data_IF_156368771169
#
_entry.id   IF_156368771169
#
_cell.length_a   1.000
_cell.length_b   1.000
_cell.length_c   1.000
_cell.angle_alpha   90.00
_cell.angle_beta   90.00
_cell.angle_gamma   90.00
#
_symmetry.space_group_name_H-M   'P 1'
#
loop_
_entity.id
_entity.type
_entity.pdbx_description
1 polymer ?
#
# COMPACT_ATOMS: atom_id res chain seq x y z
N UNK A 1 -17.18 -2.66 -12.16
CA UNK A 1 -15.43 -2.69 -11.60
C UNK A 1 -15.62 -1.45 -10.49
N UNK A 2 -14.86 -2.16 -9.48
CA UNK A 2 -14.98 -1.22 -8.04
C UNK A 2 -13.48 -1.05 -8.41
N UNK A 3 -12.63 0.09 -7.90
CA UNK A 3 -11.05 0.24 -7.83
C UNK A 3 -10.86 0.11 -6.62
N UNK A 4 -10.05 -0.75 -6.65
CA UNK A 4 -8.70 -1.47 -5.25
C UNK A 4 -7.32 -0.53 -5.89
N UNK A 5 -7.12 -0.27 -4.40
CA UNK A 5 -7.89 0.70 -3.33
C UNK A 5 -8.50 1.76 -3.00
N UNK A 6 -9.05 2.31 -2.52
CA UNK A 6 -9.45 3.71 -2.16
C UNK A 6 -8.31 4.62 -2.32
N UNK A 7 -7.73 4.30 -0.66
CA UNK A 7 -6.45 5.20 -0.59
C UNK A 7 -4.81 4.02 -0.37
N UNK A 8 -3.88 5.16 -0.92
CA UNK A 8 -2.53 4.31 -0.72
C UNK A 8 -2.61 5.22 1.05
N UNK A 9 -2.91 4.57 2.14
CA UNK A 9 -2.60 4.81 3.76
C UNK A 9 -1.75 3.59 4.56
N UNK A 10 -0.45 3.54 3.62
CA UNK A 10 0.34 2.72 4.27
C UNK A 10 1.43 2.58 3.62
N UNK A 11 3.02 1.86 3.70
CA UNK A 11 4.31 2.44 3.41
C UNK A 11 4.57 2.57 1.42
N UNK A 12 5.38 3.04 1.56
CA UNK A 12 5.99 3.29 0.12
C UNK A 12 6.46 2.29 -0.57
N UNK A 13 7.24 1.34 0.51
CA UNK A 13 7.91 0.38 0.85
C UNK A 13 6.83 -1.39 0.66
N UNK A 14 5.65 -1.40 0.70
CA UNK A 14 4.91 -2.07 0.70
C UNK A 14 4.50 -2.24 -0.75
N UNK A 15 4.03 -3.50 -1.59
CA UNK A 15 3.56 -3.92 -2.91
C UNK A 15 2.22 -2.58 -2.73
N UNK A 16 2.10 -2.30 -4.45
CA UNK A 16 0.56 -1.18 -4.56
C UNK A 16 0.85 0.15 -3.84
N UNK A 17 1.64 0.49 -3.52
CA UNK A 17 2.21 1.75 -3.01
C UNK A 17 1.24 2.70 -4.39
N UNK A 18 0.57 4.05 -4.44
CA UNK A 18 -0.27 4.69 -5.07
C UNK A 18 -0.51 4.33 -6.11
N UNK A 19 -1.73 2.89 -5.95
CA UNK A 19 -2.30 2.25 -7.01
C UNK A 19 -3.38 2.78 -6.48
N UNK A 20 -3.81 3.13 -5.71
CA UNK A 20 -4.85 3.97 -4.87
C UNK A 20 -5.69 5.47 -5.63
N UNK A 21 -7.20 5.33 -5.42
CA UNK A 21 -7.15 6.91 -6.10
C UNK A 21 -6.86 8.24 -5.39
N UNK A 22 -6.28 8.41 -4.18
CA UNK A 22 -5.49 9.18 -3.18
C UNK A 22 -4.02 8.38 -2.61
N UNK A 23 -3.34 8.99 -1.86
CA UNK A 23 -2.25 8.86 -1.37
C UNK A 23 -2.32 9.80 -0.28
N UNK A 24 -1.82 8.98 0.85
CA UNK A 24 -1.59 9.83 2.42
C UNK A 24 -0.13 9.30 2.43
N UNK A 25 1.40 9.73 3.00
CA UNK A 25 2.17 9.83 3.55
C UNK A 25 2.57 10.96 4.44
N UNK A 26 4.16 10.87 4.40
CA UNK A 26 4.90 12.15 5.52
C UNK A 26 5.47 13.50 4.62
N UNK A 27 4.72 13.25 3.56
CA UNK A 27 5.08 14.64 2.59
C UNK A 27 3.36 15.10 2.20
N UNK A 28 2.30 14.64 2.48
CA UNK A 28 1.07 15.18 2.47
C UNK A 28 -0.05 13.96 2.05
N UNK A 29 -1.35 14.47 1.96
CA UNK A 29 -2.52 13.73 1.37
C UNK A 29 -2.68 14.75 -0.17
N UNK A 30 -2.29 13.63 -0.79
CA UNK A 30 -2.61 14.00 -2.55
C UNK A 30 -4.03 13.12 -3.32
N UNK A 31 -4.58 13.44 -4.33
CA UNK A 31 -5.52 13.21 -5.22
C UNK A 31 -4.77 12.56 -6.17
N UNK A 32 -4.92 11.75 -6.59
CA UNK A 32 -4.22 11.08 -8.04
C UNK A 32 -5.17 11.17 -9.42
N UNK A 33 -4.56 11.16 -10.67
CA UNK A 33 -5.75 11.75 -11.44
C UNK A 33 -6.78 10.59 -11.95
N UNK A 34 -6.59 9.27 -11.71
CA UNK A 34 -7.68 8.36 -11.58
C UNK A 34 -9.23 9.05 -10.39
N UNK A 35 -8.72 9.53 -9.23
CA UNK A 35 -9.96 10.06 -8.87
C UNK A 35 -10.78 11.49 -8.95
N UNK A 36 -9.48 12.31 -9.63
CA UNK A 36 -10.47 13.40 -11.05
C UNK A 36 -10.90 12.60 -11.93
N UNK A 37 -10.59 12.00 -12.72
CA UNK A 37 -11.46 11.14 -13.68
C UNK A 37 -12.89 10.60 -13.14
N UNK A 38 -12.29 9.86 -12.35
CA UNK A 38 -13.99 9.50 -11.73
C UNK A 38 -14.80 10.29 -11.18
N UNK A 39 -14.51 11.78 -10.08
CA UNK A 39 -14.83 12.65 -9.92
C UNK A 39 -16.11 13.02 -11.12
N UNK A 40 -15.10 13.58 -11.76
CA UNK A 40 -16.02 14.03 -13.19
C UNK A 40 -16.86 13.42 -13.66
N UNK A 41 -16.48 12.23 -13.96
CA UNK A 41 -17.51 11.03 -14.66
C UNK A 41 -18.48 11.24 -13.46
N UNK A 42 -18.56 11.23 -12.58
CA UNK A 42 -19.35 10.61 -11.29
C UNK A 42 -20.58 11.98 -10.85
N UNK A 43 -19.66 12.99 -11.33
CA UNK A 43 -20.53 14.36 -10.85
C UNK A 43 -21.76 14.38 -11.79
N UNK A 44 -21.97 13.94 -13.04
CA UNK A 44 -22.73 14.12 -14.39
C UNK A 44 -24.09 12.70 -14.30
N UNK A 45 -23.88 12.22 -13.57
CA UNK A 45 -24.66 10.84 -13.58
C UNK A 45 -25.04 10.79 -11.86
N UNK A 46 -26.57 10.55 -12.16
CA UNK A 46 -26.96 10.06 -10.72
C UNK A 46 -27.55 8.77 -10.58
N UNK A 47 -27.61 8.26 -9.05
CA UNK A 47 -28.93 7.37 -8.87
C UNK A 47 -29.60 7.33 -9.19
N UNK A 48 -29.90 6.37 -10.15
CA UNK A 48 -31.65 5.57 -10.98
C UNK A 48 -31.22 6.07 -12.23
N UNK A 49 -30.44 6.82 -13.27
CA UNK A 49 -29.95 7.21 -14.25
C UNK A 49 -29.97 5.13 -14.76
N UNK A 50 -30.33 5.58 -16.57
CA UNK A 50 -30.36 4.30 -17.52
C UNK A 50 -28.81 4.61 -18.39
N UNK A 51 -28.66 3.38 -18.48
CA UNK A 51 -27.77 3.37 -19.99
C UNK A 51 -28.56 3.49 -21.23
N UNK A 52 -28.32 4.13 -22.10
CA UNK A 52 -29.19 3.94 -23.48
C UNK A 52 -28.05 2.97 -24.05
N UNK A 53 -28.70 2.20 -24.64
CA UNK A 53 -27.75 1.16 -25.19
C UNK A 53 -27.51 1.24 -26.32
N UNK A 54 -28.56 1.91 -27.24
CA UNK A 54 -28.80 2.64 -28.89
C UNK A 54 -27.80 3.71 -28.79
N UNK A 55 -27.56 4.21 -27.39
CA UNK A 55 -26.53 5.28 -27.61
C UNK A 55 -25.41 5.05 -27.45
N UNK A 56 -25.05 3.72 -26.81
CA UNK A 56 -23.56 3.57 -26.47
C UNK A 56 -22.96 2.90 -27.66
N UNK A 57 -21.64 3.04 -27.49
CA UNK A 57 -21.20 2.03 -28.87
C UNK A 57 -19.51 2.32 -28.66
N UNK A 58 -18.86 1.48 -30.25
CA UNK A 58 -17.35 1.96 -30.09
C UNK A 58 -17.65 3.15 -31.40
N UNK A 59 -16.42 4.13 -31.45
CA UNK A 59 -16.08 4.94 -32.75
C UNK A 59 -15.52 3.72 -33.63
N UNK A 60 -15.54 4.29 -34.70
CA UNK A 60 -14.90 3.37 -35.93
C UNK A 60 -13.33 4.12 -35.92
N UNK A 61 -12.51 4.59 -35.79
CA UNK A 61 -11.29 5.39 -35.34
C UNK A 61 -10.76 4.45 -33.56
N UNK A 62 -11.60 3.70 -33.04
CA UNK A 62 -11.17 3.35 -32.20
C UNK A 62 -11.67 4.09 -31.03
N UNK A 63 -11.98 3.87 -29.64
CA UNK A 63 -12.62 4.32 -28.29
C UNK A 63 -13.89 3.99 -28.03
N UNK A 64 -14.81 4.61 -27.25
CA UNK A 64 -16.08 4.25 -26.49
C UNK A 64 -16.89 5.20 -26.41
N UNK A 65 -18.09 5.33 -26.58
CA UNK A 65 -19.04 6.31 -25.85
C UNK A 65 -19.85 5.60 -25.19
N UNK A 66 -20.62 5.99 -24.00
CA UNK A 66 -21.58 5.04 -22.89
C UNK A 66 -22.16 6.82 -22.38
N UNK A 67 -24.13 6.12 -22.94
CA UNK A 67 -24.81 7.47 -22.75
C UNK A 67 -25.78 6.93 -21.60
N UNK A 68 -26.16 7.60 -20.49
CA UNK A 68 -26.64 7.74 -19.58
C UNK A 68 -28.08 8.91 -19.62
N UNK A 69 -29.15 8.36 -19.10
CA UNK A 69 -30.11 9.07 -19.18
C UNK A 69 -31.13 9.38 -17.95
N UNK A 70 -31.89 10.14 -17.45
CA UNK A 70 -32.95 9.66 -16.40
C UNK A 70 -34.49 10.04 -17.15
N UNK A 71 -34.50 10.02 -18.52
CA UNK A 71 -35.57 10.48 -19.35
C UNK A 71 -35.57 12.08 -19.94
N UNK A 72 -35.03 13.00 -18.75
CA UNK A 72 -34.71 14.72 -18.99
C UNK A 72 -33.73 14.50 -19.90
N UNK A 73 -32.54 14.92 -19.02
CA UNK A 73 -31.22 14.45 -18.97
C UNK A 73 -30.65 13.91 -19.25
N UNK A 74 -29.36 14.11 -20.39
CA UNK A 74 -28.62 13.34 -20.68
C UNK A 74 -26.94 13.07 -20.61
N UNK A 75 -26.10 12.11 -20.40
CA UNK A 75 -24.64 12.51 -20.28
C UNK A 75 -24.32 11.71 -21.33
N UNK A 76 -23.56 12.34 -22.23
CA UNK A 76 -22.27 11.58 -23.02
C UNK A 76 -20.96 10.94 -22.73
N UNK A 77 -20.97 10.15 -21.95
CA UNK A 77 -19.19 9.24 -21.87
C UNK A 77 -18.60 9.22 -23.13
N UNK A 78 -17.09 9.74 -23.48
CA UNK A 78 -16.33 9.46 -24.38
C UNK A 78 -14.98 9.22 -24.11
N UNK A 79 -14.49 8.50 -24.89
CA UNK A 79 -13.02 7.96 -24.13
C UNK A 79 -12.44 7.32 -25.92
N UNK A 80 -11.21 7.66 -26.08
CA UNK A 80 -10.19 7.11 -26.95
C UNK A 80 -8.56 6.65 -26.49
N UNK A 81 -8.33 6.13 -25.33
CA UNK A 81 -7.32 6.07 -24.79
C UNK A 81 -6.47 5.14 -25.16
N UNK A 82 -5.34 5.16 -25.56
CA UNK A 82 -4.46 4.54 -26.65
C UNK A 82 -4.08 3.25 -25.53
N UNK A 83 -3.44 2.03 -26.67
CA UNK A 83 -3.64 0.76 -26.30
C UNK A 83 -2.12 1.00 -24.88
N UNK A 84 -1.38 1.60 -25.55
CA UNK A 84 -0.38 1.93 -24.39
C UNK A 84 -0.47 2.91 -23.24
N UNK A 85 -1.18 3.73 -23.22
CA UNK A 85 -1.44 4.50 -22.08
C UNK A 85 -2.94 4.18 -21.10
N UNK A 86 -3.18 2.63 -21.76
CA UNK A 86 -4.22 2.32 -20.88
C UNK A 86 -4.07 0.89 -20.36
N UNK A 87 -3.05 0.11 -20.45
CA UNK A 87 -2.38 -1.17 -19.85
C UNK A 87 -2.92 -0.76 -17.68
N UNK A 88 -3.77 -1.90 -17.46
CA UNK A 88 -3.75 -2.43 -16.40
C UNK A 88 -2.69 -3.30 -15.74
N UNK A 89 -2.38 -3.45 -14.94
CA UNK A 89 -1.28 -4.38 -13.98
C UNK A 89 -1.82 -6.01 -14.35
N UNK A 90 -3.40 -5.99 -14.58
CA UNK A 90 -4.12 -7.54 -14.33
C UNK A 90 -5.13 -7.42 -15.67
N UNK A 91 -4.89 -6.58 -16.47
CA UNK A 91 -5.32 -6.70 -18.16
C UNK A 91 -4.19 -7.41 -19.40
N UNK A 92 -4.75 -8.13 -19.70
CA UNK A 92 -4.00 -8.31 -21.28
C UNK A 92 -5.10 -8.19 -22.59
N UNK A 93 -5.22 -7.07 -22.97
CA UNK A 93 -6.14 -6.72 -24.05
C UNK A 93 -4.84 -7.13 -24.80
N UNK A 94 -5.49 -7.60 -26.57
CA UNK A 94 -4.90 -7.81 -27.24
C UNK A 94 -4.48 -6.02 -28.09
N UNK A 95 -3.47 -5.88 -28.72
CA UNK A 95 -3.16 -4.77 -29.05
C UNK A 95 -4.04 -4.20 -30.30
N UNK A 96 -4.43 -2.96 -30.23
CA UNK A 96 -5.34 -1.99 -30.70
C UNK A 96 -4.85 -0.86 -31.09
N UNK A 97 -5.59 0.05 -32.31
CA UNK A 97 -4.75 1.34 -32.86
C UNK A 97 -6.06 2.28 -32.44
N UNK A 98 -5.81 3.28 -32.41
CA UNK A 98 -6.47 4.25 -32.45
C UNK A 98 -6.42 5.48 -33.00
N UNK A 99 -7.54 5.79 -34.07
CA UNK A 99 -6.86 7.02 -34.71
C UNK A 99 -6.41 8.32 -34.21
N UNK A 100 -5.61 9.20 -34.76
CA UNK A 100 -5.36 10.44 -33.56
C UNK A 100 -5.99 11.56 -34.07
N UNK A 101 -6.63 11.44 -34.79
CA UNK A 101 -8.08 13.04 -35.03
C UNK A 101 -9.44 12.19 -35.66
N UNK A 102 -10.13 12.30 -35.15
CA UNK A 102 -11.54 11.43 -35.68
C UNK A 102 -12.83 12.61 -35.50
N UNK A 103 -13.46 12.88 -36.35
CA UNK A 103 -14.60 13.71 -35.98
C UNK A 103 -16.09 13.09 -36.11
N UNK A 104 -17.09 13.18 -34.64
CA UNK A 104 -17.87 12.41 -34.05
C UNK A 104 -18.82 13.36 -34.44
N UNK A 105 -19.84 12.50 -35.15
CA UNK A 105 -21.44 12.73 -35.68
C UNK A 105 -22.17 11.69 -34.56
N UNK A 106 -22.66 12.64 -33.51
CA UNK A 106 -24.09 12.58 -33.14
C UNK A 106 -25.07 12.39 -33.52
N UNK A 107 -26.05 11.55 -33.60
CA UNK A 107 -27.27 12.11 -34.10
C UNK A 107 -28.16 11.94 -33.08
N UNK A 108 -29.20 12.76 -33.23
CA UNK A 108 -30.21 12.59 -32.16
C UNK A 108 -31.69 12.32 -32.75
N UNK A 109 -32.68 11.42 -32.58
CA UNK A 109 -33.32 10.74 -33.00
C UNK A 109 -34.94 12.40 -32.40
N UNK A 110 -34.50 12.73 -31.66
CA UNK A 110 -35.53 14.18 -31.30
C UNK A 110 -34.67 15.58 -31.26
N UNK A 111 -35.44 16.60 -31.23
CA UNK A 111 -34.74 17.67 -30.91
C UNK A 111 -34.35 18.19 -29.29
N UNK A 112 -34.69 17.41 -28.47
CA UNK A 112 -34.22 17.43 -27.12
C UNK A 112 -32.86 16.33 -27.17
N UNK A 113 -31.72 17.27 -26.93
CA UNK A 113 -31.63 18.33 -26.22
C UNK A 113 -31.27 19.48 -27.32
N UNK A 114 -31.63 20.85 -27.06
CA UNK A 114 -31.17 22.04 -27.72
C UNK A 114 -29.42 21.94 -27.84
N UNK A 115 -28.97 21.47 -27.45
CA UNK A 115 -27.22 21.39 -27.65
C UNK A 115 -27.12 20.51 -26.31
N UNK A 116 -25.35 20.31 -26.02
CA UNK A 116 -24.88 20.07 -25.26
C UNK A 116 -23.23 20.34 -24.63
N UNK A 117 -23.49 20.77 -23.54
CA UNK A 117 -22.02 21.17 -22.72
C UNK A 117 -21.27 19.97 -22.89
N UNK A 118 -20.08 19.95 -23.50
CA UNK A 118 -18.68 19.37 -23.76
C UNK A 118 -17.59 20.34 -22.87
N UNK A 119 -16.91 18.83 -22.30
CA UNK A 119 -15.29 19.34 -21.88
C UNK A 119 -15.01 18.22 -22.14
N UNK A 120 -13.49 17.90 -22.29
CA UNK A 120 -13.08 17.12 -22.63
C UNK A 120 -11.56 17.25 -22.65
N UNK A 121 -10.79 16.13 -21.40
CA UNK A 121 -9.59 16.38 -20.81
C UNK A 121 -9.86 17.32 -19.41
N UNK A 122 -10.25 17.90 -18.68
CA UNK A 122 -10.68 18.37 -18.01
C UNK A 122 -10.73 19.73 -18.15
N UNK A 123 -10.68 20.11 -19.41
CA UNK A 123 -10.85 21.41 -20.68
C UNK A 123 -11.88 22.43 -20.34
N UNK A 124 -11.73 23.46 -20.32
CA UNK A 124 -12.75 24.48 -19.93
C UNK A 124 -14.31 24.33 -20.98
N UNK A 125 -15.59 24.31 -19.89
CA UNK A 125 -16.60 23.24 -20.52
C UNK A 125 -16.88 24.56 -21.90
N UNK A 126 -17.83 23.74 -23.13
CA UNK A 126 -18.03 24.78 -24.36
C UNK A 126 -19.45 24.22 -24.55
N UNK A 127 -20.81 25.03 -25.06
CA UNK A 127 -21.78 24.84 -25.56
C UNK A 127 -21.64 24.35 -26.70
N UNK A 128 -22.14 23.39 -27.46
CA UNK A 128 -22.41 22.96 -28.79
C UNK A 128 -23.57 22.69 -28.93
N UNK A 129 -24.23 23.51 -29.78
CA UNK A 129 -25.91 23.75 -30.48
C UNK A 129 -25.83 22.52 -31.39
N UNK A 130 -27.32 21.94 -30.63
CA UNK A 130 -28.19 20.73 -31.78
C UNK A 130 -27.73 21.69 -33.72
N UNK A 131 -27.38 20.88 -34.45
CA UNK A 131 -27.79 21.28 -35.74
C UNK A 131 -29.00 21.29 -36.24
N UNK A 132 -29.69 22.27 -37.44
CA UNK A 132 -30.87 21.67 -37.68
C UNK A 132 -31.01 20.54 -38.42
N UNK A 133 -30.17 19.57 -38.63
CA UNK A 133 -30.15 18.33 -38.58
C UNK A 133 -30.17 17.52 -37.50
N UNK A 134 -30.53 17.89 -36.61
CA UNK A 134 -30.22 17.21 -34.94
C UNK A 134 -29.02 16.49 -34.93
N UNK A 135 -27.60 17.03 -35.20
CA UNK A 135 -26.45 16.32 -35.25
C UNK A 135 -25.55 17.52 -34.27
N UNK A 136 -24.74 16.41 -33.08
CA UNK A 136 -23.75 17.53 -32.68
C UNK A 136 -22.45 17.02 -33.20
N UNK A 137 -21.60 17.77 -33.90
CA UNK A 137 -20.15 17.27 -34.27
C UNK A 137 -18.89 17.68 -33.60
N UNK A 138 -17.69 17.41 -33.06
CA UNK A 138 -16.76 17.70 -32.37
C UNK A 138 -15.61 16.72 -33.01
N UNK A 139 -14.40 17.37 -33.02
CA UNK A 139 -13.05 16.82 -33.13
C UNK A 139 -12.93 15.99 -31.71
N UNK A 140 -12.21 14.60 -31.59
CA UNK A 140 -11.90 13.67 -30.97
C UNK A 140 -10.22 13.50 -31.19
N UNK A 141 -9.60 13.69 -30.57
CA UNK A 141 -8.12 13.11 -30.64
C UNK A 141 -7.71 11.92 -29.83
N UNK A 142 -6.85 11.02 -30.28
CA UNK A 142 -6.25 10.07 -29.20
C UNK A 142 -6.28 10.24 -27.83
N UNK A 143 -6.08 9.42 -26.84
CA UNK A 143 -5.82 9.75 -25.54
C UNK A 143 -6.44 10.76 -24.76
N UNK A 144 -7.70 11.14 -25.36
CA UNK A 144 -8.97 11.91 -24.64
C UNK A 144 -9.72 11.39 -23.81
N UNK A 145 -10.52 11.86 -22.93
CA UNK A 145 -12.05 11.33 -22.19
C UNK A 145 -12.68 12.86 -21.99
N UNK A 146 -13.89 12.45 -22.15
CA UNK A 146 -14.69 13.18 -21.77
C UNK A 146 -16.01 13.02 -21.80
N UNK A 147 -17.10 14.48 -21.51
CA UNK A 147 -18.27 14.41 -21.02
C UNK A 147 -18.86 15.11 -22.05
N UNK A 148 -20.09 15.22 -22.53
CA UNK A 148 -21.02 15.90 -23.64
C UNK A 148 -22.34 15.70 -22.94
N UNK A 149 -23.01 16.45 -21.67
CA UNK A 149 -23.94 16.38 -21.05
C UNK A 149 -25.10 18.08 -21.25
N UNK A 150 -26.21 17.61 -20.87
CA UNK A 150 -27.49 18.46 -20.77
C UNK A 150 -27.29 19.13 -19.26
N UNK A 151 -26.29 19.22 -18.49
CA UNK A 151 -25.79 19.45 -17.60
C UNK A 151 -24.96 20.42 -17.18
N UNK A 152 -24.96 21.65 -16.26
CA UNK A 152 -23.48 22.49 -16.06
C UNK A 152 -22.23 21.21 -15.60
N UNK A 153 -21.45 21.67 -16.25
CA UNK A 153 -20.00 20.93 -15.93
C UNK A 153 -19.03 21.92 -15.51
N UNK A 154 -18.92 20.92 -13.71
CA UNK A 154 -17.56 21.49 -12.77
C UNK A 154 -16.54 20.45 -12.91
N UNK A 155 -15.42 21.40 -13.61
CA UNK A 155 -14.15 20.50 -13.84
C UNK A 155 -13.35 20.52 -12.61
N UNK A 156 -13.05 19.19 -11.91
CA UNK A 156 -12.14 18.93 -10.35
C UNK A 156 -11.51 19.36 -10.48
N UNK A 157 -10.91 19.93 -9.65
CA UNK A 157 -9.43 20.58 -9.27
C UNK A 157 -8.63 19.39 -8.18
N UNK A 158 -7.08 19.77 -8.55
CA UNK A 158 -6.37 18.63 -7.57
C UNK A 158 -6.24 19.73 -5.95
N UNK A 159 -6.40 18.22 -4.90
CA UNK A 159 -6.20 18.71 -3.62
C UNK A 159 -5.13 18.71 -3.07
N UNK A 160 -4.51 19.21 -2.59
CA UNK A 160 -3.66 18.72 -1.86
C UNK A 160 -3.27 19.02 -0.28
N UNK A 161 -3.14 18.49 0.69
CA UNK A 161 -2.96 18.81 2.28
C UNK A 161 -1.85 18.05 2.59
N UNK A 162 -1.34 19.41 3.23
CA UNK A 162 -0.04 18.68 4.23
C UNK A 162 -0.42 18.26 5.62
N UNK A 163 0.71 17.25 5.81
CA UNK A 163 0.20 16.39 6.84
C UNK A 163 1.70 16.73 7.93
N UNK A 164 1.31 16.14 8.90
CA UNK A 164 2.39 16.65 10.15
C UNK A 164 3.60 15.39 9.63
N UNK A 165 4.79 16.06 9.81
CA UNK A 165 5.86 15.41 9.68
C UNK A 165 6.44 14.41 10.86
N UNK A 166 6.27 13.23 9.95
CA UNK A 166 7.13 12.37 11.38
C UNK A 166 8.30 12.52 12.08
N UNK A 167 8.26 12.42 13.21
CA UNK A 167 9.71 12.49 13.93
C UNK A 167 10.38 11.27 13.19
N UNK A 168 12.25 11.78 13.07
CA UNK A 168 12.94 10.52 12.75
C UNK A 168 13.27 9.73 13.17
N UNK A 169 13.12 10.10 14.65
CA UNK A 169 12.97 8.51 15.92
C UNK A 169 12.26 8.33 15.92
N UNK A 170 11.46 7.33 16.37
CA UNK A 170 10.04 6.46 16.62
C UNK A 170 10.69 6.19 18.41
N UNK A 171 9.38 6.29 18.79
CA UNK A 171 9.45 5.70 20.29
C UNK A 171 8.28 5.63 21.00
N UNK A 172 7.72 4.55 21.58
CA UNK A 172 6.14 3.89 21.91
C UNK A 172 6.48 3.21 22.99
N UNK A 173 5.85 3.20 24.05
CA UNK A 173 5.81 2.37 25.23
C UNK A 173 4.28 2.15 25.16
N UNK A 174 3.35 2.32 24.17
CA UNK A 174 1.77 1.90 24.25
C UNK A 174 1.10 1.83 25.39
N UNK A 175 1.55 2.96 26.13
CA UNK A 175 0.88 3.41 27.53
C UNK A 175 -0.21 4.11 27.39
N UNK A 176 -0.02 5.04 26.61
CA UNK A 176 -0.77 6.51 26.12
C UNK A 176 -1.44 6.59 24.61
N UNK A 177 -2.62 6.74 24.68
CA UNK A 177 -3.18 7.30 23.49
C UNK A 177 -3.54 5.80 22.30
N UNK A 178 -3.82 4.56 23.21
CA UNK A 178 -4.40 3.39 22.74
C UNK A 178 -5.37 3.41 23.59
N UNK A 179 -6.58 2.66 23.08
CA UNK A 179 -7.13 1.67 23.53
C UNK A 179 -7.64 0.54 23.67
N UNK A 180 -8.00 -0.16 24.32
CA UNK A 180 -8.06 -1.77 24.57
C UNK A 180 -8.47 -2.44 22.90
N UNK A 181 -6.90 -3.27 22.68
CA UNK A 181 -7.46 -3.78 20.93
C UNK A 181 -6.95 -2.90 20.32
N UNK A 182 -6.72 -1.93 20.49
CA UNK A 182 -6.22 -0.82 19.13
C UNK A 182 -4.68 -1.38 18.55
N UNK A 183 -4.76 -1.31 17.24
CA UNK A 183 -3.82 -1.34 16.70
C UNK A 183 -2.41 -0.88 16.86
N UNK A 184 -1.16 -1.43 17.16
CA UNK A 184 0.30 -0.15 17.37
C UNK A 184 0.41 0.77 16.29
N UNK A 185 0.44 1.84 16.32
CA UNK A 185 0.26 3.13 15.84
C UNK A 185 1.62 2.60 14.58
N UNK A 186 1.53 2.72 13.17
CA UNK A 186 2.88 2.45 12.31
C UNK A 186 3.06 0.90 11.77
N UNK A 187 3.23 0.44 13.37
CA UNK A 187 3.07 -1.13 12.93
C UNK A 187 2.25 -1.86 11.87
N UNK A 188 2.66 -1.89 11.09
CA UNK A 188 1.70 -2.82 10.17
C UNK A 188 1.75 -4.37 10.23
N UNK A 189 0.66 -4.93 10.52
CA UNK A 189 0.93 -6.53 10.41
C UNK A 189 1.30 -6.50 9.30
N UNK A 190 1.69 -7.93 9.19
CA UNK A 190 2.37 -8.45 7.58
C UNK A 190 1.68 -10.15 7.91
N UNK A 191 1.59 -10.30 8.59
CA UNK A 191 1.02 -12.38 9.13
C UNK A 191 1.08 -12.00 10.43
N UNK A 192 -0.27 -12.55 10.77
CA UNK A 192 -0.83 -12.42 12.19
C UNK A 192 -1.55 -11.14 12.66
N UNK A 193 -1.77 -11.11 14.17
CA UNK A 193 -2.22 -9.42 14.69
C UNK A 193 -2.06 -9.33 15.99
N UNK A 194 -1.67 -7.81 15.44
CA UNK A 194 -0.74 -6.74 16.85
C UNK A 194 -1.67 -5.84 17.48
N UNK A 195 -1.97 -5.94 18.78
CA UNK A 195 -3.06 -4.85 19.26
C UNK A 195 -2.34 -5.08 20.79
N UNK A 196 -2.46 -3.37 20.93
CA UNK A 196 -2.36 -3.18 22.55
C UNK A 196 -2.99 -3.05 23.41
N UNK A 197 -2.42 -3.92 24.40
CA UNK A 197 -3.20 -4.43 25.92
C UNK A 197 -2.36 -4.02 26.29
N UNK A 198 -3.15 -3.25 28.19
CA UNK A 198 -2.26 -3.47 28.93
C UNK A 198 -1.08 -2.52 29.36
N UNK A 199 -1.14 -1.62 27.95
CA UNK A 199 0.30 -0.78 27.88
C UNK A 199 1.39 -1.11 27.10
N UNK A 200 0.95 -2.67 26.26
CA UNK A 200 2.05 -3.21 25.57
C UNK A 200 1.02 -3.31 24.33
N UNK A 201 2.02 -3.88 22.95
CA UNK A 201 2.21 -4.13 22.05
C UNK A 201 1.99 -5.39 22.07
N UNK A 202 1.24 -6.43 21.40
CA UNK A 202 0.91 -7.80 21.48
C UNK A 202 0.56 -8.49 20.20
N UNK A 203 1.26 -9.77 19.73
CA UNK A 203 1.07 -10.52 18.65
C UNK A 203 -0.40 -11.58 19.55
N UNK A 204 -1.09 -11.42 19.42
CA UNK A 204 -2.41 -11.65 19.74
C UNK A 204 -3.05 -13.75 19.28
N UNK A 205 -1.85 -13.80 17.91
CA UNK A 205 -2.39 -14.90 16.91
C UNK A 205 -1.65 -16.39 16.94
N UNK A 206 -2.47 -17.29 17.67
CA UNK A 206 -1.73 -18.49 18.44
C UNK A 206 -1.69 -19.35 16.91
N UNK A 207 -2.68 -19.61 16.19
CA UNK A 207 -2.77 -20.50 15.01
C UNK A 207 -2.71 -20.13 13.88
N UNK A 208 -1.81 -20.50 12.78
CA UNK A 208 -1.90 -20.21 11.67
C UNK A 208 -3.83 -19.75 10.92
N UNK A 209 -3.88 -18.88 10.76
CA UNK A 209 -5.20 -18.90 9.44
C UNK A 209 -5.49 -19.58 7.92
N UNK A 210 -6.90 -19.55 8.00
CA UNK A 210 -6.84 -19.96 6.46
C UNK A 210 -6.63 -18.64 5.78
N UNK A 211 -5.49 -18.84 4.99
CA UNK A 211 -4.64 -18.00 4.27
C UNK A 211 -5.39 -17.93 3.04
N UNK A 212 -5.62 -16.15 2.84
CA UNK A 212 -5.87 -15.76 1.53
C UNK A 212 -4.41 -15.94 0.66
N UNK A 213 -3.39 -15.31 0.92
CA UNK A 213 -2.12 -15.56 0.51
C UNK A 213 -1.69 -16.64 -0.05
N UNK A 214 -0.78 -17.31 -0.66
CA UNK A 214 -0.12 -18.59 -0.99
C UNK A 214 1.27 -18.87 0.17
N UNK A 215 1.98 -17.60 0.74
CA UNK A 215 2.75 -18.16 1.41
C UNK A 215 2.83 -18.90 1.93
N UNK A 216 3.89 -20.28 2.61
CA UNK A 216 4.20 -20.73 3.11
C UNK A 216 4.75 -20.63 4.64
N UNK A 217 5.68 -19.31 4.14
CA UNK A 217 6.25 -18.83 6.09
C UNK A 217 4.88 -18.43 6.90
N UNK A 218 5.29 -19.58 8.09
CA UNK A 218 4.88 -19.54 9.27
C UNK A 218 4.81 -18.42 10.10
N UNK A 219 5.71 -18.02 9.79
CA UNK A 219 6.75 -16.69 11.18
C UNK A 219 5.46 -15.27 10.92
N UNK A 220 4.91 -15.52 11.94
CA UNK A 220 4.16 -13.55 12.42
C UNK A 220 5.16 -12.76 12.55
N UNK A 221 4.68 -11.83 11.82
CA UNK A 221 5.55 -10.24 11.86
C UNK A 221 4.89 -9.27 11.59
N UNK A 222 5.05 -8.30 11.80
CA UNK A 222 4.95 -6.52 11.52
C UNK A 222 5.87 -6.19 11.31
N UNK A 223 5.65 -5.00 10.33
CA UNK A 223 6.96 -3.88 9.73
C UNK A 223 6.57 -2.74 10.15
N UNK A 224 7.43 -1.89 10.38
CA UNK A 224 7.78 -0.16 10.20
C UNK A 224 8.11 0.02 9.03
N UNK A 225 8.08 1.02 8.15
CA UNK A 225 9.22 1.98 7.17
C UNK A 225 9.28 2.95 7.96
N UNK A 226 10.62 3.13 7.40
CA UNK A 226 11.39 4.88 7.75
C UNK A 226 11.93 5.06 6.14
N UNK A 227 12.15 6.76 6.03
CA UNK A 227 12.55 7.29 4.57
C UNK A 227 13.60 7.05 4.42
N UNK A 228 14.88 6.66 5.76
CA UNK A 228 16.29 6.63 5.54
C UNK A 228 16.76 5.15 5.87
N UNK A 229 17.94 5.02 5.75
CA UNK A 229 18.37 3.50 6.19
C UNK A 229 18.39 3.17 7.90
N UNK A 230 17.72 2.34 7.88
CA UNK A 230 17.39 1.81 9.45
C UNK A 230 18.80 1.18 10.06
N UNK A 231 19.13 1.58 11.11
CA UNK A 231 20.47 1.19 11.33
C UNK A 231 19.97 0.66 13.28
N UNK A 232 19.23 0.71 13.54
CA UNK A 232 18.95 0.28 15.17
C UNK A 232 17.48 -0.03 15.38
N UNK A 233 17.25 -0.81 16.02
CA UNK A 233 16.03 -1.59 16.60
C UNK A 233 16.17 -1.94 18.13
N UNK A 234 15.11 -1.41 18.71
CA UNK A 234 14.98 -1.87 20.22
C UNK A 234 14.04 -2.00 20.71
N UNK A 235 13.42 -3.07 21.75
CA UNK A 235 12.11 -3.60 22.34
C UNK A 235 12.64 -4.18 23.58
N UNK A 236 11.62 -3.85 24.53
CA UNK A 236 11.26 -5.24 25.70
C UNK A 236 10.29 -5.97 25.25
N UNK A 237 10.62 -7.37 25.22
CA UNK A 237 9.83 -8.56 24.91
C UNK A 237 10.01 -9.75 26.35
N UNK A 238 8.55 -9.77 25.54
CA UNK A 238 8.30 -11.14 26.76
C UNK A 238 7.53 -12.29 25.99
N UNK A 239 7.59 -13.59 26.43
CA UNK A 239 6.99 -14.64 25.46
C UNK A 239 5.74 -15.46 27.44
N UNK A 240 4.85 -15.69 26.93
CA UNK A 240 4.38 -15.77 27.95
C UNK A 240 4.22 -17.67 28.29
N UNK A 241 4.32 -17.89 29.77
CA UNK A 241 4.50 -19.32 29.95
C UNK A 241 3.73 -20.23 29.19
N UNK A 242 2.15 -19.64 29.04
CA UNK A 242 1.50 -20.49 28.35
C UNK A 242 1.48 -20.01 26.52
N UNK A 243 2.27 -19.39 26.53
CA UNK A 243 1.84 -19.52 24.79
C UNK A 243 2.67 -20.18 23.77
N UNK A 244 1.95 -20.59 22.36
CA UNK A 244 2.81 -21.06 21.81
C UNK A 244 4.42 -20.29 20.82
N UNK A 245 4.57 -19.36 20.99
CA UNK A 245 5.79 -18.92 20.37
C UNK A 245 7.00 -19.29 21.13
N UNK A 246 8.35 -20.03 20.19
CA UNK A 246 9.19 -20.27 20.86
C UNK A 246 10.15 -18.99 20.48
N UNK A 247 10.41 -18.17 19.70
CA UNK A 247 11.47 -17.42 19.74
C UNK A 247 10.65 -15.91 19.21
N UNK A 248 11.23 -14.91 19.50
CA UNK A 248 11.52 -13.32 18.79
C UNK A 248 12.17 -12.92 17.95
N UNK A 249 11.64 -12.47 16.85
CA UNK A 249 12.66 -11.63 15.53
C UNK A 249 12.36 -10.29 15.57
N UNK A 250 13.92 -9.28 15.96
CA UNK A 250 14.41 -8.52 15.08
C UNK A 250 14.78 -8.12 14.02
N UNK A 251 14.43 -7.26 13.05
CA UNK A 251 14.88 -7.17 11.51
C UNK A 251 15.27 -5.71 11.99
N UNK A 252 16.28 -5.46 10.65
CA UNK A 252 16.69 -4.40 9.67
C UNK A 252 16.75 -4.45 8.49
N UNK A 253 16.81 -3.32 7.85
CA UNK A 253 16.85 -3.42 6.55
C UNK A 253 16.47 -4.35 5.44
N UNK A 254 14.97 -4.19 5.75
CA UNK A 254 14.24 -5.71 5.19
C UNK A 254 13.46 -4.84 3.86
N UNK A 255 12.73 -5.79 2.75
CA UNK A 255 12.17 -5.81 2.55
C UNK A 255 10.63 -6.16 2.28
N UNK A 256 10.35 -6.79 3.16
CA UNK A 256 9.63 -7.90 3.59
C UNK A 256 8.13 -7.65 3.87
N UNK A 257 7.60 -7.58 3.21
CA UNK A 257 5.92 -7.35 2.34
C UNK A 257 5.09 -8.36 2.17
N UNK A 258 3.64 -7.98 2.72
CA UNK A 258 2.77 -8.53 1.41
C UNK A 258 2.56 -9.99 1.22
N UNK A 259 1.51 -10.58 0.04
CA UNK A 259 1.44 -11.78 -0.05
C UNK A 259 2.65 -13.01 -0.57
N UNK A 260 3.38 -11.67 -1.21
CA UNK A 260 4.10 -12.08 -2.36
C UNK A 260 5.89 -12.29 -1.58
N UNK A 261 5.36 -12.55 -0.26
CA UNK A 261 6.76 -12.94 0.58
C UNK A 261 8.20 -13.69 -0.16
N UNK A 262 7.66 -14.65 -1.07
CA UNK A 262 8.27 -16.09 -1.72
C UNK A 262 9.17 -15.31 -2.79
N UNK A 263 7.98 -14.63 -3.97
CA UNK A 263 8.71 -14.21 -4.97
C UNK A 263 9.06 -13.18 -5.02
N UNK A 264 9.25 -11.86 -3.70
CA UNK A 264 9.79 -11.10 -3.72
C UNK A 264 11.60 -11.13 -2.67
N UNK A 265 11.59 -12.25 -2.38
CA UNK A 265 13.07 -12.82 -2.02
C UNK A 265 12.70 -11.99 -0.42
N UNK A 266 11.84 -12.37 0.22
CA UNK A 266 11.68 -11.38 1.86
C UNK A 266 13.09 -11.61 2.11
N UNK A 267 14.37 -10.66 2.38
CA UNK A 267 15.52 -10.29 2.50
C UNK A 267 15.64 -9.23 3.56
N UNK A 268 16.77 -8.88 4.83
CA UNK A 268 16.53 -8.14 5.38
C UNK A 268 18.11 -8.82 5.89
N UNK A 269 18.47 -8.13 7.59
CA UNK A 269 19.19 -8.82 8.50
C UNK A 269 18.66 -9.39 9.79
N UNK A 270 18.19 -10.06 10.33
CA UNK A 270 17.19 -10.87 11.38
C UNK A 270 18.15 -11.19 11.91
N UNK A 271 17.40 -11.24 13.65
CA UNK A 271 17.88 -11.61 14.70
C UNK A 271 17.07 -12.65 14.84
N UNK A 272 16.97 -13.85 15.45
CA UNK A 272 15.61 -14.50 15.71
C UNK A 272 16.56 -14.96 16.91
N UNK A 273 15.69 -15.07 18.67
CA UNK A 273 16.35 -15.36 19.74
C UNK A 273 15.28 -16.42 19.91
N UNK A 274 15.73 -17.63 20.51
CA UNK A 274 14.73 -18.58 20.77
C UNK A 274 15.10 -18.42 22.81
N UNK A 275 14.02 -18.75 23.25
CA UNK A 275 13.54 -18.15 24.94
C UNK A 275 13.64 -20.01 25.56
N UNK A 276 14.06 -21.05 24.86
CA UNK A 276 13.98 -21.94 25.61
C UNK A 276 15.24 -22.40 25.43
N UNK A 277 16.26 -22.26 24.32
CA UNK A 277 17.37 -22.47 24.56
C UNK A 277 18.64 -21.39 24.41
N UNK A 278 17.89 -20.06 24.73
CA UNK A 278 18.91 -18.84 24.63
C UNK A 278 19.47 -19.04 23.01
N UNK A 279 19.60 -19.66 22.57
CA UNK A 279 20.25 -19.68 21.30
C UNK A 279 19.68 -18.70 20.46
N UNK A 280 20.79 -17.30 19.62
CA UNK A 280 20.16 -16.63 18.57
C UNK A 280 21.12 -17.07 17.47
N UNK A 281 20.16 -16.96 16.48
CA UNK A 281 20.59 -16.67 14.98
C UNK A 281 20.36 -15.64 14.27
N UNK A 282 21.55 -15.04 13.61
CA UNK A 282 21.38 -14.04 12.78
C UNK A 282 21.30 -14.83 11.24
N UNK A 283 20.08 -14.38 10.12
CA UNK A 283 20.08 -14.64 9.09
C UNK A 283 20.00 -13.09 8.07
N UNK A 284 19.96 -13.43 6.94
CA UNK A 284 19.74 -12.92 5.48
C UNK A 284 18.54 -12.79 5.04
N UNK A 285 17.53 -13.44 5.12
CA UNK A 285 16.06 -13.88 4.14
C UNK A 285 15.37 -14.55 5.25
N UNK A 286 13.35 -14.03 5.39
CA UNK A 286 13.09 -14.78 6.09
C UNK A 286 12.51 -16.45 5.60
N UNK A 287 12.78 -16.73 4.14
CA UNK A 287 11.80 -17.77 3.35
C UNK A 287 12.94 -19.00 3.70
N UNK A 288 14.41 -18.94 3.19
CA UNK A 288 15.07 -20.03 3.53
C UNK A 288 15.96 -19.95 4.98
N UNK A 289 15.95 -18.84 5.33
CA UNK A 289 16.84 -18.15 6.80
C UNK A 289 18.03 -18.88 6.55
N UNK A 290 18.81 -18.05 5.61
CA UNK A 290 20.08 -18.17 5.14
C UNK A 290 20.83 -17.47 6.83
N UNK A 291 21.76 -18.36 7.57
CA UNK A 291 22.48 -18.34 8.51
C UNK A 291 23.84 -17.15 7.92
N UNK A 292 24.25 -16.13 8.95
CA UNK A 292 25.10 -15.66 9.04
C UNK A 292 25.93 -16.16 10.04
N UNK A 293 25.29 -16.32 11.05
CA UNK A 293 26.02 -16.45 12.41
C UNK A 293 25.14 -17.07 13.44
N UNK A 294 25.50 -17.91 14.29
CA UNK A 294 25.04 -18.24 15.77
C UNK A 294 25.47 -17.81 16.98
N UNK A 295 24.85 -17.72 18.05
CA UNK A 295 25.33 -16.72 19.27
C UNK A 295 24.55 -17.25 20.46
N UNK A 296 25.00 -17.74 21.69
CA UNK A 296 24.46 -18.29 22.29
C UNK A 296 23.98 -16.85 23.25
N UNK A 297 23.49 -17.21 24.29
CA UNK A 297 23.36 -16.23 24.93
C UNK A 297 24.09 -16.75 26.50
N UNK A 298 24.81 -16.10 27.76
CA UNK A 298 25.08 -16.23 28.15
C UNK A 298 24.78 -17.14 29.79
N UNK A 299 23.69 -16.84 29.19
CA UNK A 299 22.47 -16.88 30.75
C UNK A 299 20.85 -17.18 30.26
N UNK A 300 20.63 -18.48 31.06
CA UNK A 300 19.04 -18.90 30.56
C UNK A 300 17.70 -17.73 30.45
N UNK A 301 17.38 -17.80 29.07
CA UNK A 301 15.90 -17.01 28.75
C UNK A 301 14.98 -17.67 29.71
N UNK A 302 13.92 -17.36 29.94
CA UNK A 302 12.54 -17.56 30.46
C UNK A 302 11.03 -17.30 30.31
N UNK A 303 10.08 -17.84 29.37
CA UNK A 303 9.05 -17.40 29.31
C UNK A 303 8.55 -17.20 30.57
N UNK A 304 7.16 -15.92 30.32
CA UNK A 304 7.24 -15.27 31.53
C UNK A 304 8.01 -13.88 32.32
N UNK A 305 8.90 -13.65 31.73
CA UNK A 305 9.88 -12.48 31.93
C UNK A 305 10.45 -11.49 30.66
N UNK A 306 10.03 -10.14 30.97
CA UNK A 306 10.51 -9.32 30.13
C UNK A 306 12.18 -9.26 30.16
N UNK A 307 12.83 -9.19 28.63
CA UNK A 307 14.28 -8.89 28.46
C UNK A 307 14.38 -7.36 27.31
N UNK A 308 15.37 -6.45 27.64
CA UNK A 308 15.43 -5.60 26.57
C UNK A 308 16.26 -6.24 25.39
N UNK A 309 15.89 -6.79 24.66
CA UNK A 309 16.44 -6.74 22.81
C UNK A 309 16.66 -5.49 22.11
N UNK A 310 17.90 -4.78 22.00
CA UNK A 310 18.62 -4.05 20.51
C UNK A 310 19.68 -4.99 19.97
N UNK A 311 19.13 -4.78 18.53
CA UNK A 311 20.02 -4.80 17.45
C UNK A 311 20.58 -3.20 16.55
N UNK A 312 22.14 -2.96 16.33
CA UNK A 312 22.28 -1.91 15.65
C UNK A 312 23.57 -2.16 14.68
N UNK A 313 23.26 -1.66 13.23
CA UNK A 313 24.49 -1.97 12.46
C UNK A 313 25.25 -0.82 12.00
N UNK A 314 26.19 -1.04 12.79
CA UNK A 314 27.25 0.05 12.25
C UNK A 314 28.15 -0.29 11.06
N UNK A 315 28.37 0.17 10.18
CA UNK A 315 28.96 -0.22 8.96
C UNK A 315 28.71 -1.41 8.52
N UNK A 316 29.66 -2.55 8.49
CA UNK A 316 29.35 -3.97 8.30
C UNK A 316 28.92 -4.83 9.99
N UNK A 317 29.42 -4.39 11.10
CA UNK A 317 28.86 -4.90 12.25
C UNK A 317 27.28 -4.80 13.07
N UNK A 318 27.03 -5.49 13.01
CA UNK A 318 25.88 -6.08 13.80
C UNK A 318 26.10 -6.08 15.44
N UNK A 319 25.74 -5.06 15.45
CA UNK A 319 25.99 -5.38 17.21
C UNK A 319 24.27 -5.80 17.68
N UNK A 320 24.02 -7.13 18.70
CA UNK A 320 23.30 -7.51 19.30
C UNK A 320 23.69 -7.37 20.93
N UNK A 321 22.14 -6.58 21.59
CA UNK A 321 22.14 -6.58 23.04
C UNK A 321 21.17 -7.68 23.23
N UNK A 322 21.41 -8.07 24.64
CA UNK A 322 20.35 -8.98 25.54
C UNK A 322 20.09 -8.45 26.74
N UNK A 323 18.99 -7.97 27.29
CA UNK A 323 19.02 -7.63 28.66
C UNK A 323 20.05 -6.20 29.30
N UNK A 324 20.02 -6.05 30.59
CA UNK A 324 20.48 -4.80 31.16
C UNK A 324 22.29 -4.81 31.03
N UNK A 325 22.75 -5.79 31.10
CA UNK A 325 24.33 -6.29 31.09
C UNK A 325 24.81 -5.73 29.50
N UNK A 326 26.01 -4.98 29.26
CA UNK A 326 26.41 -4.71 28.29
C UNK A 326 27.44 -5.82 27.63
N UNK A 327 26.83 -7.13 27.65
CA UNK A 327 27.35 -7.72 26.21
C UNK A 327 26.47 -7.54 25.02
N UNK A 328 27.29 -7.11 24.21
CA UNK A 328 27.13 -6.39 22.62
C UNK A 328 27.72 -7.53 22.06
N UNK A 329 27.45 -8.55 21.45
CA UNK A 329 27.95 -9.81 20.06
C UNK A 329 27.68 -8.64 19.13
N UNK A 330 29.07 -8.59 17.99
CA UNK A 330 29.22 -7.93 17.00
C UNK A 330 29.43 -9.02 16.23
N UNK A 331 28.78 -9.04 15.41
CA UNK A 331 28.85 -10.42 14.26
C UNK A 331 29.15 -9.23 12.74
N UNK A 332 29.84 -9.82 12.22
CA UNK A 332 30.24 -8.87 10.84
C UNK A 332 29.39 -9.51 9.98
N UNK A 333 28.54 -9.02 8.71
CA UNK A 333 27.67 -8.97 7.88
C UNK A 333 28.37 -9.26 6.69
N UNK A 334 28.25 -9.70 6.08
CA UNK A 334 29.00 -10.24 4.58
C UNK A 334 28.37 -9.28 3.75
N UNK A 335 29.19 -9.05 2.60
CA UNK A 335 29.48 -7.51 1.82
C UNK A 335 28.15 -7.74 1.09
N UNK A 336 28.15 -9.02 0.42
CA UNK A 336 27.08 -9.00 -0.58
C UNK A 336 25.60 -9.09 -0.07
N UNK A 337 25.33 -9.12 1.47
CA UNK A 337 24.15 -9.26 2.29
C UNK A 337 23.92 -7.49 2.46
N UNK A 338 24.85 -6.94 2.79
CA UNK A 338 25.01 -5.31 2.85
C UNK A 338 24.42 -4.61 1.59
N UNK A 339 25.01 -5.25 0.37
CA UNK A 339 24.70 -4.27 -0.82
C UNK A 339 23.25 -4.62 -1.13
N UNK A 340 22.63 -6.11 -0.90
CA UNK A 340 21.25 -6.17 -1.33
C UNK A 340 20.44 -5.58 -0.90
N UNK A 341 20.86 -5.49 0.61
CA UNK A 341 19.41 -4.52 1.82
C UNK A 341 19.78 -2.98 1.75
N UNK A 342 21.02 -2.45 1.12
CA UNK A 342 21.33 -1.22 1.14
C UNK A 342 19.99 -0.06 0.61
N UNK A 343 18.89 -0.54 0.34
CA UNK A 343 18.22 0.57 -0.50
C UNK A 343 16.65 0.29 0.28
N UNK A 344 16.70 -0.84 1.09
CA UNK A 344 15.62 -1.48 1.71
C UNK A 344 16.01 -1.13 3.43
N UNK A 345 14.14 -0.37 3.61
CA UNK A 345 14.07 0.52 4.71
C UNK A 345 13.21 0.27 6.03
N UNK A 346 12.62 -1.42 5.88
CA UNK A 346 11.45 -2.05 6.55
C UNK A 346 12.55 -2.20 7.98
N UNK A 347 12.15 -1.73 9.17
CA UNK A 347 11.92 -2.36 10.13
C UNK A 347 11.47 -3.95 10.28
N UNK A 348 11.59 -5.13 10.95
CA UNK A 348 10.52 -6.07 11.67
C UNK A 348 10.52 -6.59 12.91
N UNK A 349 9.22 -6.98 13.34
CA UNK A 349 9.09 -7.12 14.52
C UNK A 349 8.36 -8.72 14.88
N UNK A 350 8.34 -9.23 15.11
CA UNK A 350 7.85 -11.06 14.78
C UNK A 350 8.37 -11.97 15.96
N UNK A 351 7.92 -13.19 15.64
CA UNK A 351 7.92 -14.21 16.18
C UNK A 351 8.15 -15.64 15.49
N UNK A 352 8.99 -16.48 15.84
CA UNK A 352 9.54 -17.58 14.98
C UNK A 352 8.33 -18.07 15.09
N UNK A 353 7.21 -18.11 15.36
CA UNK A 353 5.98 -19.36 15.15
C UNK A 353 4.84 -18.26 15.71
N UNK A 354 3.32 -18.56 15.18
CA UNK A 354 2.53 -18.48 16.35
C UNK A 354 2.54 -18.91 17.25
N UNK A 355 2.21 -17.76 18.35
CA UNK A 355 1.67 -17.93 19.80
C UNK A 355 1.72 -16.46 20.28
N UNK A 356 1.51 -16.31 20.99
CA UNK A 356 1.45 -15.00 21.89
C UNK A 356 2.90 -14.25 21.92
N UNK A 357 2.61 -12.76 21.80
CA UNK A 357 4.09 -12.15 22.73
C UNK A 357 3.66 -10.81 22.98
N UNK A 358 4.73 -9.89 23.93
CA UNK A 358 4.39 -9.02 24.01
C UNK A 358 5.81 -8.29 24.03
N UNK A 359 5.37 -6.73 23.17
CA UNK A 359 6.38 -5.95 23.04
C UNK A 359 6.03 -4.69 23.88
N UNK A 360 6.80 -3.67 24.30
CA UNK A 360 6.78 -2.79 24.90
C UNK A 360 8.51 -1.97 24.73
N UNK A 361 8.15 -0.63 25.12
CA UNK A 361 9.41 0.68 25.27
C UNK A 361 10.19 0.37 23.39
N UNK A 362 9.29 -0.31 22.29
CA UNK A 362 9.92 0.22 20.87
C UNK A 362 10.63 1.46 20.87
N UNK A 363 11.80 1.25 20.22
CA UNK A 363 12.36 2.64 19.54
C UNK A 363 13.36 1.89 18.57
N UNK A 364 13.22 3.31 17.82
CA UNK A 364 13.84 2.89 16.41
C UNK A 364 15.45 4.02 16.53
N UNK A 365 16.02 4.13 15.77
CA UNK A 365 16.82 5.23 15.13
C UNK A 365 17.46 4.95 13.92
N UNK A 366 17.82 5.99 13.01
CA UNK A 366 18.36 6.22 11.86
C UNK A 366 19.71 6.93 11.82
N UNK A 367 20.48 6.47 10.55
CA UNK A 367 21.78 7.23 10.34
C UNK A 367 21.28 8.01 9.00
#
# INVERSE_FOLDING_TARGET
>A
MLSWHLMSAFYPQLPWWRCGLSRVDENGFETENAFHVLKYLLGHVKRGWKILREGSGRFEGGGTYVTFTDGKDLTVFVETMSYRNSLCEYSSPLPYSIQDLQIIDFQFLSPTPTGLNISLNFAHPQFLPLSPNFTIQFPLKSDSFGILTTLPITVPQKSTVSTPRLSLNYSDDFSSNYQYDDEPRFWIPQKGSWVVRDGRAVQKVTAPPISWCTSGVKTPYAVMAYPNKNAMLSADVMIPEDSGASSVILGLRSNCSGCDIESTNCRGIFVEIHFSTGKSTIFSDFVQRTEIAEVQTRRPIKHGSFYKLSIHLIDSHLLVKFGSHLLMTSVEIPENVLEKTNNDSLFVIGTGNFGISEWDNISTDQF
#
